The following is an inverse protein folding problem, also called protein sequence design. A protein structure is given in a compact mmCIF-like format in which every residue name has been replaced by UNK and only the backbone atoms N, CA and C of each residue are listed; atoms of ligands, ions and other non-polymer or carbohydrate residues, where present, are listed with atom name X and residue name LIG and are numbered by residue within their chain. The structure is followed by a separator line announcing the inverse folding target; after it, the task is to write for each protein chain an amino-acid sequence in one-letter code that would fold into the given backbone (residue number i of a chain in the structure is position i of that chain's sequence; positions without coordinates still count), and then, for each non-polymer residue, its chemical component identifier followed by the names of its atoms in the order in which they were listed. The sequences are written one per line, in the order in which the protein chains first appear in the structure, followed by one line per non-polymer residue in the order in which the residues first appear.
data_IF_745719285073
#
_entry.id   IF_745719285073
#
_cell.length_a   1.000
_cell.length_b   1.000
_cell.length_c   1.000
_cell.angle_alpha   90.00
_cell.angle_beta   90.00
_cell.angle_gamma   90.00
#
_symmetry.space_group_name_H-M   'P 1'
#
loop_
_entity.id
_entity.type
_entity.pdbx_description
1 polymer ?
#
# COMPACT_ATOMS: atom_id res chain seq x y z
N UNK A 1 51.72 -54.93 -11.91
CA UNK A 1 52.08 -53.27 -12.52
C UNK A 1 50.65 -52.62 -12.54
N UNK A 2 51.11 -51.63 -11.50
CA UNK A 2 49.91 -50.23 -11.17
C UNK A 2 47.96 -50.47 -11.16
N UNK A 3 47.81 -50.34 -10.04
CA UNK A 3 46.91 -50.73 -9.27
C UNK A 3 45.40 -50.20 -9.74
N UNK A 4 44.15 -50.68 -9.18
CA UNK A 4 42.99 -50.42 -9.47
C UNK A 4 42.35 -48.53 -9.09
N UNK A 5 41.42 -48.37 -10.13
CA UNK A 5 41.02 -46.95 -9.85
C UNK A 5 40.16 -46.83 -8.64
N UNK A 6 40.26 -45.77 -8.19
CA UNK A 6 39.62 -44.91 -7.10
C UNK A 6 38.90 -43.80 -7.68
N UNK A 7 37.88 -43.87 -7.98
CA UNK A 7 37.03 -42.81 -8.56
C UNK A 7 36.29 -42.21 -7.13
N UNK A 8 37.24 -41.15 -6.32
CA UNK A 8 36.66 -40.63 -5.16
C UNK A 8 35.42 -39.47 -5.64
N UNK A 9 34.47 -39.87 -5.80
CA UNK A 9 33.10 -38.97 -6.11
C UNK A 9 33.42 -37.17 -5.89
N UNK A 10 33.45 -37.13 -6.28
CA UNK A 10 33.29 -35.20 -5.37
C UNK A 10 31.99 -34.68 -4.78
N UNK A 11 31.23 -34.91 -3.76
CA UNK A 11 30.16 -34.70 -3.17
C UNK A 11 30.04 -32.82 -3.30
N UNK A 12 29.04 -33.00 -3.77
CA UNK A 12 28.95 -31.26 -4.09
C UNK A 12 28.20 -30.73 -3.58
N UNK A 13 28.89 -30.46 -1.96
CA UNK A 13 27.81 -29.80 -0.82
C UNK A 13 27.89 -28.68 -1.29
N UNK A 14 26.68 -28.31 -2.22
CA UNK A 14 25.97 -26.99 -2.39
C UNK A 14 25.78 -26.14 -0.99
N UNK A 15 26.93 -25.23 -0.65
CA UNK A 15 26.87 -24.33 -0.07
C UNK A 15 25.71 -23.60 -0.29
N UNK A 16 24.57 -23.63 0.12
CA UNK A 16 23.36 -22.83 0.67
C UNK A 16 23.69 -21.54 1.12
N UNK A 17 24.16 -20.62 0.42
CA UNK A 17 24.23 -19.21 0.89
C UNK A 17 22.65 -18.73 1.16
N UNK A 18 22.73 -18.46 2.52
CA UNK A 18 21.33 -17.95 2.91
C UNK A 18 20.81 -16.64 1.65
N UNK A 19 20.33 -16.66 1.33
CA UNK A 19 19.63 -15.77 -0.13
C UNK A 19 19.15 -14.42 1.63
N UNK A 20 19.26 -13.42 1.20
CA UNK A 20 18.56 -12.63 2.15
C UNK A 20 17.19 -12.83 1.78
N UNK A 21 16.31 -12.68 2.57
CA UNK A 21 15.10 -12.26 2.70
C UNK A 21 14.99 -11.78 1.95
N UNK A 22 14.23 -11.25 1.20
CA UNK A 22 13.75 -10.26 0.29
C UNK A 22 12.11 -9.78 1.12
N UNK A 23 11.90 -8.44 1.06
CA UNK A 23 10.48 -7.73 1.28
C UNK A 23 9.79 -9.23 0.47
N UNK A 24 8.55 -8.62 0.85
CA UNK A 24 7.37 -9.62 -0.32
C UNK A 24 7.68 -9.39 -1.73
N UNK A 25 8.05 -10.69 -2.23
CA UNK A 25 8.69 -10.76 -3.64
C UNK A 25 8.03 -9.84 -4.53
N UNK A 26 8.68 -9.24 -5.35
CA UNK A 26 8.40 -8.23 -6.52
C UNK A 26 7.29 -7.99 -6.89
N UNK A 27 6.37 -9.16 -6.95
CA UNK A 27 4.70 -9.00 -8.21
C UNK A 27 4.34 -9.14 -6.66
N UNK A 28 4.21 -9.37 -5.45
CA UNK A 28 3.34 -8.90 -4.19
C UNK A 28 3.23 -7.44 -4.01
N UNK A 29 4.07 -6.76 -3.74
CA UNK A 29 4.37 -5.33 -3.16
C UNK A 29 3.51 -4.56 -4.52
N UNK A 30 4.09 -4.92 -5.56
CA UNK A 30 3.59 -4.51 -7.03
C UNK A 30 1.49 -4.21 -6.86
N UNK A 31 1.52 -5.59 -6.65
CA UNK A 31 -0.08 -6.10 -6.69
C UNK A 31 -0.59 -5.31 -5.73
N UNK A 32 -0.36 -5.40 -4.42
CA UNK A 32 -0.96 -4.33 -3.21
C UNK A 32 -0.43 -3.07 -3.17
N UNK A 33 0.05 -2.55 -3.58
CA UNK A 33 -0.06 -1.02 -4.08
C UNK A 33 -0.59 -0.48 -4.72
N UNK A 34 -0.61 -1.07 -6.50
CA UNK A 34 -1.74 -0.95 -7.20
C UNK A 34 -2.89 -1.28 -6.59
N UNK A 35 -3.51 -2.20 -5.88
CA UNK A 35 -4.90 -2.33 -5.64
C UNK A 35 -4.86 -1.40 -4.38
N UNK A 36 -4.31 -0.82 -3.53
CA UNK A 36 -4.28 -0.07 -2.34
C UNK A 36 -5.15 1.36 -2.95
N UNK A 37 -4.07 1.71 -4.23
CA UNK A 37 -4.87 2.66 -4.61
C UNK A 37 -5.87 2.71 -5.80
N UNK A 38 -6.69 2.04 -5.31
CA UNK A 38 -8.34 2.07 -6.07
C UNK A 38 -9.31 1.92 -4.83
N UNK A 39 -8.57 1.65 -3.93
CA UNK A 39 -9.34 2.04 -2.85
C UNK A 39 -9.00 3.44 -1.63
N UNK A 40 -8.28 4.73 -2.46
CA UNK A 40 -8.23 5.77 -1.74
C UNK A 40 -9.75 6.62 -2.23
N UNK A 41 -9.87 7.77 -1.29
CA UNK A 41 -11.16 8.44 -1.25
C UNK A 41 -10.70 9.21 -2.71
N UNK A 42 -11.88 9.96 -2.94
CA UNK A 42 -11.87 10.87 -4.01
C UNK A 42 -10.84 11.93 -4.28
N UNK A 43 -10.68 12.50 -2.91
CA UNK A 43 -9.50 13.80 -3.11
C UNK A 43 -8.17 12.89 -3.18
N UNK A 44 -8.03 11.97 -2.46
CA UNK A 44 -6.54 11.08 -3.06
C UNK A 44 -6.60 10.60 -4.74
N UNK A 45 -7.46 10.03 -4.89
CA UNK A 45 -6.98 8.82 -6.04
C UNK A 45 -7.36 9.07 -7.29
N UNK A 46 -7.31 10.58 -7.56
CA UNK A 46 -6.90 11.18 -9.04
C UNK A 46 -5.25 11.63 -9.13
N UNK A 47 -4.87 11.70 -7.85
CA UNK A 47 -3.57 12.01 -7.69
C UNK A 47 -2.36 10.62 -8.11
N UNK A 48 -2.95 9.94 -7.17
CA UNK A 48 -2.36 8.37 -7.13
C UNK A 48 -2.73 7.24 -8.29
N UNK A 49 -3.90 8.01 -8.83
CA UNK A 49 -3.59 7.30 -9.94
C UNK A 49 -3.00 8.00 -11.52
N UNK A 50 -3.15 8.88 -11.28
CA UNK A 50 -2.19 9.42 -11.95
C UNK A 50 -0.44 9.43 -12.20
N UNK A 51 -0.29 8.91 -11.20
CA UNK A 51 1.12 8.72 -11.01
C UNK A 51 1.29 7.16 -10.10
N UNK A 52 0.18 5.93 -10.72
CA UNK A 52 0.35 4.96 -10.51
C UNK A 52 1.41 4.03 -10.75
N UNK A 53 2.50 3.99 -11.72
CA UNK A 53 3.02 3.37 -12.06
C UNK A 53 4.39 3.91 -11.77
N UNK A 54 4.40 4.79 -11.40
CA UNK A 54 5.91 5.67 -10.68
C UNK A 54 5.78 4.69 -9.18
N UNK A 55 4.43 5.22 -8.67
CA UNK A 55 4.02 4.42 -6.83
C UNK A 55 4.41 2.85 -6.73
N UNK A 56 3.96 2.51 -7.80
CA UNK A 56 3.66 0.89 -8.09
C UNK A 56 5.22 0.43 -8.13
N UNK A 57 6.20 0.97 -9.28
CA UNK A 57 7.40 0.58 -9.43
C UNK A 57 8.18 0.88 -8.39
N UNK A 58 8.36 2.01 -7.49
CA UNK A 58 8.76 2.09 -6.03
C UNK A 58 8.41 1.52 -5.05
N UNK A 59 7.58 0.56 -5.26
CA UNK A 59 6.55 0.20 -4.14
C UNK A 59 7.81 -1.02 -3.82
N UNK A 60 9.16 -1.29 -4.57
CA UNK A 60 10.36 -2.15 -4.33
C UNK A 60 11.37 -1.39 -3.69
N UNK A 61 11.27 0.07 -3.51
CA UNK A 61 12.86 0.77 -4.04
C UNK A 61 13.62 0.29 -2.33
N UNK A 62 12.97 0.15 -1.01
CA UNK A 62 13.82 -0.10 0.00
C UNK A 62 14.74 -1.46 -0.37
N UNK A 63 13.73 -2.60 -0.45
CA UNK A 63 14.49 -3.82 -1.37
C UNK A 63 15.56 -3.67 -1.86
N UNK A 64 15.87 -2.71 -3.17
CA UNK A 64 16.80 -2.60 -3.76
C UNK A 64 17.52 -1.58 -3.19
N UNK A 65 17.78 -0.49 -2.18
CA UNK A 65 18.22 0.38 -1.62
C UNK A 65 19.97 -0.46 -0.79
N UNK A 66 19.68 -1.77 -0.46
CA UNK A 66 20.86 -2.45 -0.16
C UNK A 66 21.52 -2.87 -1.67
N UNK A 67 21.54 -2.69 -2.78
CA UNK A 67 22.16 -3.00 -4.08
C UNK A 67 22.80 -1.56 -4.49
N UNK A 68 22.06 -0.59 -3.62
CA UNK A 68 22.53 0.98 -4.15
C UNK A 68 23.53 1.23 -2.85
N UNK A 69 24.18 0.36 -1.88
CA UNK A 69 24.82 0.36 -0.87
C UNK A 69 24.18 0.97 0.52
N UNK A 70 23.07 1.31 0.36
CA UNK A 70 22.13 1.91 1.46
C UNK A 70 22.03 0.45 2.99
N UNK A 71 22.43 1.01 4.38
CA UNK A 71 22.04 -0.48 4.69
C UNK A 71 20.38 -0.15 5.33
N UNK A 72 19.42 -1.04 4.61
CA UNK A 72 18.26 -1.20 5.25
C UNK A 72 17.66 -2.71 5.55
N UNK A 73 18.55 -3.65 5.35
CA UNK A 73 17.86 -5.12 6.24
C UNK A 73 17.21 -5.22 7.21
N UNK A 74 17.75 -4.39 8.39
CA UNK A 74 17.11 -4.45 9.67
C UNK A 74 15.52 -4.07 10.09
N UNK A 75 15.20 -3.10 8.46
CA UNK A 75 14.13 -2.77 8.87
C UNK A 75 12.89 -3.34 7.89
N UNK A 76 13.29 -4.36 7.15
CA UNK A 76 12.30 -5.21 6.42
C UNK A 76 11.49 -6.00 7.88
N UNK A 77 11.94 -6.24 8.94
CA UNK A 77 11.26 -7.50 9.87
C UNK A 77 11.26 -7.08 11.14
N UNK A 78 10.79 -7.88 11.89
CA UNK A 78 10.62 -8.24 13.49
C UNK A 78 10.32 -9.53 13.95
N UNK A 79 11.73 -10.06 13.99
CA UNK A 79 11.80 -11.58 14.55
C UNK A 79 11.25 -12.10 15.98
N UNK A 80 10.47 -12.22 16.30
CA UNK A 80 9.45 -12.60 17.49
C UNK A 80 9.97 -13.83 17.66
N UNK A 81 9.84 -14.30 18.54
CA UNK A 81 10.25 -15.99 19.04
C UNK A 81 11.58 -16.05 19.95
N UNK A 82 12.63 -14.91 20.30
CA UNK A 82 13.25 -14.30 20.91
C UNK A 82 13.16 -14.53 22.41
N UNK A 83 13.88 -15.33 23.25
CA UNK A 83 13.86 -15.22 24.90
C UNK A 83 13.60 -13.66 25.22
N UNK A 84 14.15 -13.36 24.94
CA UNK A 84 14.68 -11.59 25.36
C UNK A 84 13.05 -10.51 25.66
N UNK A 85 11.81 -11.17 24.20
CA UNK A 85 10.82 -10.26 24.14
C UNK A 85 9.88 -11.43 24.88
N UNK A 86 10.43 -11.85 25.27
CA UNK A 86 9.15 -13.00 26.43
C UNK A 86 8.23 -13.93 25.49
N UNK A 87 7.30 -14.64 25.81
CA UNK A 87 5.81 -15.05 25.38
C UNK A 87 5.53 -14.11 24.76
N UNK A 88 4.41 -14.73 24.02
CA UNK A 88 3.36 -13.84 22.86
C UNK A 88 2.20 -13.42 23.97
N UNK A 89 2.22 -12.12 23.73
CA UNK A 89 2.32 -11.49 22.49
C UNK A 89 3.37 -10.68 22.91
N UNK A 90 4.92 -11.14 23.27
CA UNK A 90 5.86 -9.86 23.24
C UNK A 90 5.90 -9.01 24.01
N UNK A 91 5.32 -9.04 25.09
CA UNK A 91 5.27 -7.75 25.82
C UNK A 91 6.46 -7.33 26.49
N UNK A 92 7.68 -7.81 26.37
CA UNK A 92 8.83 -7.46 26.56
C UNK A 92 9.35 -6.53 25.92
N UNK A 93 8.85 -6.55 24.83
CA UNK A 93 9.29 -5.87 23.63
C UNK A 93 8.66 -4.00 23.66
N UNK A 94 9.43 -2.94 23.93
CA UNK A 94 8.73 -1.89 24.25
C UNK A 94 8.19 -1.49 22.90
N UNK A 95 6.98 -0.99 22.44
CA UNK A 95 6.90 -0.14 21.47
C UNK A 95 7.30 0.93 21.30
N UNK A 96 7.66 1.42 22.35
CA UNK A 96 8.57 3.06 22.38
C UNK A 96 10.08 2.84 22.07
N UNK A 97 10.47 3.03 20.90
CA UNK A 97 11.89 3.36 20.36
C UNK A 97 13.10 3.23 21.15
N UNK A 98 12.93 4.47 22.07
CA UNK A 98 13.87 4.90 23.18
C UNK A 98 14.16 3.86 24.46
N UNK A 99 12.40 3.03 24.99
CA UNK A 99 12.56 2.46 25.65
C UNK A 99 13.02 1.25 25.45
N UNK A 100 13.13 0.95 24.39
CA UNK A 100 13.70 -0.36 23.58
C UNK A 100 15.21 -0.64 23.63
N UNK A 101 15.46 0.56 22.86
CA UNK A 101 16.78 0.88 22.81
C UNK A 101 17.98 0.61 24.25
N UNK A 102 16.77 1.66 24.88
CA UNK A 102 17.14 1.44 26.87
C UNK A 102 17.43 -0.16 27.42
N UNK A 103 16.72 -0.66 26.90
CA UNK A 103 16.18 -2.04 27.49
C UNK A 103 17.24 -3.14 26.94
N UNK A 104 17.45 -3.39 25.31
CA UNK A 104 18.12 -4.48 24.38
C UNK A 104 19.05 -3.70 23.65
N UNK A 105 19.29 -2.61 23.76
CA UNK A 105 20.71 -1.66 22.88
C UNK A 105 20.27 -2.14 21.41
N UNK A 106 20.97 -1.33 20.61
CA UNK A 106 20.99 -0.78 19.09
C UNK A 106 21.02 -2.42 18.07
N UNK A 107 22.42 -2.97 18.92
CA UNK A 107 23.03 -4.18 18.59
C UNK A 107 21.92 -5.16 18.31
N UNK A 108 20.82 -5.28 19.74
CA UNK A 108 20.17 -6.50 19.69
C UNK A 108 19.00 -6.29 18.99
N UNK A 109 18.49 -5.04 18.97
CA UNK A 109 17.39 -4.39 17.74
C UNK A 109 17.76 -4.63 16.04
N UNK A 110 18.58 -4.60 15.97
CA UNK A 110 19.15 -4.38 14.66
C UNK A 110 19.19 -5.66 14.17
N UNK A 111 19.87 -6.61 14.51
CA UNK A 111 19.61 -8.04 14.73
C UNK A 111 18.47 -8.74 14.37
N UNK A 112 17.44 -8.18 15.34
CA UNK A 112 15.60 -9.07 15.89
C UNK A 112 15.13 -8.30 14.69
N UNK A 113 15.27 -6.66 14.02
CA UNK A 113 14.41 -6.27 13.20
C UNK A 113 14.34 -4.92 13.56
N UNK A 114 13.67 -3.73 12.86
CA UNK A 114 13.33 -2.84 13.58
C UNK A 114 12.16 -2.00 12.64
N UNK A 115 11.16 -3.25 12.14
CA UNK A 115 10.08 -2.90 11.02
C UNK A 115 8.98 -1.64 11.52
N UNK A 116 8.52 -2.18 12.95
CA UNK A 116 7.69 -0.76 13.43
C UNK A 116 8.03 -0.15 13.66
N UNK A 117 9.30 0.74 14.04
CA UNK A 117 9.68 1.88 14.05
C UNK A 117 10.31 2.34 12.70
N UNK A 118 10.56 1.63 11.53
CA UNK A 118 10.67 2.53 10.69
C UNK A 118 9.20 3.20 9.59
N UNK A 119 8.16 1.97 9.93
CA UNK A 119 7.14 2.30 9.43
C UNK A 119 6.40 3.14 9.87
N UNK A 120 6.89 3.77 11.20
CA UNK A 120 6.61 5.21 12.43
C UNK A 120 7.27 6.11 11.39
N UNK A 121 8.51 6.11 10.94
CA UNK A 121 9.29 6.93 10.48
C UNK A 121 8.97 7.65 9.05
N UNK A 122 8.36 6.53 7.84
CA UNK A 122 8.36 6.67 7.19
C UNK A 122 6.85 7.40 6.85
N UNK A 123 6.08 6.63 8.14
CA UNK A 123 4.48 7.39 7.41
C UNK A 123 4.75 9.02 8.32
N UNK A 124 5.85 9.23 9.04
CA UNK A 124 6.52 11.10 9.37
C UNK A 124 6.37 11.47 8.33
N UNK A 125 7.39 10.91 7.55
CA UNK A 125 8.10 11.20 6.43
C UNK A 125 6.76 11.65 5.21
N UNK A 126 5.89 10.40 5.00
CA UNK A 126 4.69 10.94 4.07
C UNK A 126 3.79 12.13 4.57
N UNK A 127 3.73 11.98 6.44
CA UNK A 127 2.83 13.42 6.50
C UNK A 127 3.39 14.80 6.41
N UNK A 128 4.73 14.57 6.43
CA UNK A 128 5.60 15.84 6.58
C UNK A 128 5.63 16.56 4.93
N UNK A 129 6.01 15.12 3.66
CA UNK A 129 5.35 15.40 2.75
C UNK A 129 4.16 16.15 1.81
N UNK A 130 3.09 15.87 2.72
CA UNK A 130 1.71 16.23 2.10
C UNK A 130 1.81 17.77 2.95
N UNK A 131 2.48 17.80 4.30
CA UNK A 131 2.29 19.38 4.98
C UNK A 131 3.21 20.23 3.68
N UNK A 132 4.16 19.51 3.03
CA UNK A 132 5.45 20.14 2.50
C UNK A 132 4.68 20.62 0.84
N UNK A 133 3.59 19.90 0.37
CA UNK A 133 2.97 20.19 -0.70
C UNK A 133 1.93 21.45 -0.93
N UNK A 134 1.62 21.90 0.17
CA UNK A 134 0.73 23.51 0.10
C UNK A 134 1.93 24.17 0.08
N UNK A 135 3.42 24.09 0.15
CA UNK A 135 4.76 25.01 0.10
C UNK A 135 5.45 25.00 -1.42
N UNK A 136 5.41 24.16 -1.73
CA UNK A 136 6.13 23.49 -3.16
C UNK A 136 5.00 22.80 -4.20
N UNK A 137 4.47 22.98 -4.20
CA UNK A 137 3.78 22.39 -5.44
C UNK A 137 4.90 21.89 -6.90
N UNK A 138 6.02 22.34 -7.07
CA UNK A 138 6.38 21.80 -8.49
C UNK A 138 7.47 20.92 -8.26
N UNK A 139 7.50 20.28 -6.48
CA UNK A 139 8.35 19.39 -5.84
C UNK A 139 7.74 18.06 -5.55
N UNK A 140 6.57 18.88 -4.58
CA UNK A 140 6.03 17.57 -3.70
C UNK A 140 5.41 16.95 -4.22
N UNK A 141 4.77 16.47 -5.41
CA UNK A 141 4.85 15.55 -6.46
C UNK A 141 5.52 14.53 -5.72
N UNK A 142 6.78 14.25 -6.18
CA UNK A 142 8.08 13.44 -6.57
C UNK A 142 7.81 13.20 -4.94
N UNK A 143 7.84 13.95 -3.89
CA UNK A 143 7.91 13.36 -2.33
C UNK A 143 7.37 12.54 -2.03
N UNK A 144 6.23 12.91 -2.03
CA UNK A 144 4.56 11.83 -2.20
C UNK A 144 4.75 10.81 -2.73
N UNK A 145 5.28 10.82 -3.65
CA UNK A 145 5.26 9.49 -4.91
C UNK A 145 6.22 8.66 -3.88
N UNK A 146 7.68 9.18 -3.46
CA UNK A 146 8.67 8.21 -3.19
C UNK A 146 8.29 7.80 -1.78
N UNK A 147 7.56 8.97 -0.82
CA UNK A 147 7.50 8.13 0.76
C UNK A 147 6.53 7.41 0.37
N UNK A 148 5.41 7.77 -0.02
CA UNK A 148 4.27 6.74 -0.36
C UNK A 148 4.45 5.50 -0.51
N UNK A 149 5.35 4.94 -1.55
CA UNK A 149 5.85 3.80 -1.94
C UNK A 149 6.67 3.34 -0.97
N UNK A 150 7.53 4.13 -0.11
CA UNK A 150 8.61 3.56 0.96
C UNK A 150 7.77 3.03 1.99
N UNK A 151 6.92 4.01 3.00
CA UNK A 151 5.96 3.64 3.79
C UNK A 151 4.56 2.70 2.95
N UNK A 152 4.50 2.51 2.36
CA UNK A 152 3.61 1.26 1.45
C UNK A 152 4.78 -0.41 1.97
N UNK A 153 5.82 -0.33 1.27
CA UNK A 153 6.29 -1.53 1.76
C UNK A 153 6.93 -2.13 2.64
N UNK A 154 7.09 -1.46 3.75
CA UNK A 154 7.19 -1.60 5.12
C UNK A 154 6.04 -2.23 6.23
N UNK A 155 4.70 -1.37 5.99
CA UNK A 155 3.33 -1.97 6.28
C UNK A 155 3.24 -3.39 5.26
N UNK A 156 3.69 -3.27 4.01
CA UNK A 156 3.34 -4.49 3.25
C UNK A 156 4.19 -5.70 3.97
N UNK A 157 5.31 -5.41 4.25
CA UNK A 157 6.14 -6.50 5.24
C UNK A 157 5.99 -6.81 6.35
N UNK A 158 4.92 -6.02 7.23
CA UNK A 158 4.20 -6.08 8.64
C UNK A 158 3.20 -7.25 7.67
N UNK A 159 2.36 -7.60 7.22
CA UNK A 159 1.51 -8.48 6.61
C UNK A 159 2.37 -10.01 6.11
N UNK A 160 3.91 -9.81 6.07
CA UNK A 160 4.31 -11.07 5.60
C UNK A 160 4.26 -11.79 6.91
N UNK A 161 3.99 -13.39 6.84
CA UNK A 161 4.14 -14.15 8.16
C UNK A 161 5.89 -14.33 8.56
N UNK A 162 6.73 -14.79 7.77
CA UNK A 162 8.01 -14.98 7.68
C UNK A 162 8.90 -13.56 8.59
N UNK A 163 8.22 -12.25 8.11
CA UNK A 163 8.74 -11.31 8.48
C UNK A 163 8.44 -11.21 10.27
N UNK A 164 7.98 -11.74 10.57
CA UNK A 164 7.10 -11.64 11.99
C UNK A 164 8.43 -13.00 13.21
N UNK A 165 9.04 -13.53 12.32
CA UNK A 165 9.85 -14.52 13.32
C UNK A 165 11.33 -15.18 13.36
N UNK A 166 11.78 -15.48 14.32
CA UNK A 166 13.25 -16.05 13.97
C UNK A 166 13.26 -17.14 13.18
N UNK A 167 11.96 -17.93 12.64
CA UNK A 167 12.02 -18.91 11.62
C UNK A 167 11.28 -18.58 10.67
N UNK A 168 12.05 -17.60 10.25
CA UNK A 168 11.85 -17.10 9.05
C UNK A 168 11.49 -17.88 7.60
N UNK A 169 12.66 -18.53 7.69
CA UNK A 169 13.22 -19.54 6.48
C UNK A 169 13.06 -21.35 6.79
N UNK A 170 11.94 -21.20 8.00
CA UNK A 170 11.63 -22.46 8.39
C UNK A 170 13.23 -23.33 9.26
N UNK A 171 14.19 -22.77 9.39
CA UNK A 171 15.43 -22.96 9.30
C UNK A 171 15.70 -23.34 11.08
N UNK A 172 14.57 -23.86 11.63
CA UNK A 172 14.64 -24.27 13.03
C UNK A 172 13.25 -25.35 13.34
N UNK A 173 12.85 -25.58 12.07
CA UNK A 173 12.13 -26.97 11.97
C UNK A 173 12.27 -27.82 10.28
N UNK A 174 13.03 -27.17 9.65
CA UNK A 174 13.72 -28.23 8.68
C UNK A 174 12.74 -27.84 7.23
N UNK A 175 11.88 -26.58 7.47
CA UNK A 175 11.40 -25.94 6.42
C UNK A 175 12.46 -25.67 5.27
N UNK A 176 13.70 -25.26 5.48
CA UNK A 176 14.65 -24.23 4.92
C UNK A 176 13.74 -24.19 3.54
N UNK A 177 14.01 -22.76 2.63
CA UNK A 177 13.61 -21.81 1.80
C UNK A 177 11.97 -21.49 1.62
N UNK A 178 11.50 -21.77 2.66
CA UNK A 178 10.00 -21.75 2.68
C UNK A 178 9.56 -20.24 2.24
N UNK A 179 10.37 -19.58 2.73
CA UNK A 179 10.35 -17.70 3.16
C UNK A 179 9.60 -17.44 1.32
N UNK A 180 11.18 -17.69 0.73
CA UNK A 180 10.68 -17.30 -0.78
C UNK A 180 9.73 -18.31 -1.76
N UNK A 181 9.64 -19.46 -1.28
CA UNK A 181 8.57 -20.43 -1.92
C UNK A 181 7.00 -20.13 -1.70
N UNK A 182 6.69 -19.30 -0.09
CA UNK A 182 5.31 -18.40 0.39
C UNK A 182 5.15 -17.23 -0.01
N UNK A 183 6.25 -16.50 -0.36
CA UNK A 183 5.97 -14.48 -0.38
C UNK A 183 6.29 -14.32 -2.25
N UNK A 184 6.87 -14.92 -2.81
CA UNK A 184 7.32 -15.15 -4.22
C UNK A 184 6.54 -16.40 -5.09
N UNK A 185 7.14 -17.48 -4.68
CA UNK A 185 6.96 -18.38 -5.87
C UNK A 185 5.34 -18.59 -5.48
N UNK A 186 4.41 -18.53 -4.57
CA UNK A 186 3.21 -18.93 -4.56
C UNK A 186 2.00 -17.84 -5.20
N UNK A 187 3.15 -16.55 -4.87
CA UNK A 187 2.08 -15.35 -5.72
C UNK A 187 2.27 -14.92 -7.11
N UNK A 188 3.84 -15.59 -7.57
CA UNK A 188 3.77 -15.20 -9.37
C UNK A 188 3.41 -16.76 -9.94
N UNK A 189 3.38 -18.20 -9.05
CA UNK A 189 2.59 -19.24 -9.68
C UNK A 189 1.02 -18.63 -9.75
N UNK A 190 0.26 -17.98 -8.96
CA UNK A 190 -1.06 -18.17 -8.88
C UNK A 190 -2.02 -17.52 -8.67
N UNK A 191 -0.85 -15.91 -8.63
CA UNK A 191 -1.80 -14.34 -8.83
C UNK A 191 -3.24 -14.90 -9.75
N UNK A 192 -3.59 -15.12 -10.84
CA UNK A 192 -4.70 -15.81 -11.79
C UNK A 192 -5.45 -16.14 -10.92
N UNK A 193 -5.57 -16.84 -10.07
CA UNK A 193 -6.15 -17.94 -9.16
C UNK A 193 -6.55 -17.75 -7.54
N UNK A 194 -5.83 -16.00 -7.11
CA UNK A 194 -6.12 -15.54 -6.09
C UNK A 194 -7.33 -14.49 -6.00
N UNK A 195 -8.26 -14.71 -5.10
CA UNK A 195 -9.99 -14.43 -4.80
C UNK A 195 -9.31 -13.02 -3.69
N UNK A 196 -8.61 -12.17 -3.74
CA UNK A 196 -8.27 -11.35 -2.94
C UNK A 196 -8.87 -10.17 -2.64
N UNK A 197 -10.00 -9.99 -1.10
CA UNK A 197 -11.12 -9.33 -0.88
C UNK A 197 -10.34 -8.61 -0.13
N UNK A 198 -9.96 -6.93 -0.25
CA UNK A 198 -9.90 -6.36 0.75
C UNK A 198 -10.99 -5.29 1.42
N UNK A 199 -10.96 -4.98 2.56
CA UNK A 199 -12.21 -4.29 2.94
C UNK A 199 -11.93 -2.59 2.64
N UNK A 200 -13.24 -1.89 3.08
CA UNK A 200 -12.86 -0.58 2.69
C UNK A 200 -11.93 -0.27 3.89
N UNK A 201 -10.88 1.17 3.22
CA UNK A 201 -9.89 1.42 4.32
C UNK A 201 -10.20 1.88 5.18
N UNK A 202 -9.76 2.91 6.71
CA UNK A 202 -9.60 3.19 7.50
C UNK A 202 -8.47 4.06 7.76
N UNK A 203 -8.08 5.49 8.14
CA UNK A 203 -7.08 6.48 8.41
C UNK A 203 -6.56 5.53 9.62
N UNK A 204 -4.85 5.45 9.37
CA UNK A 204 -4.35 4.28 10.11
C UNK A 204 -3.48 6.14 10.60
N UNK A 205 -4.06 6.03 12.32
CA UNK A 205 -3.36 7.27 13.10
C UNK A 205 -2.32 6.68 13.95
N UNK A 206 -1.64 6.16 14.30
CA UNK A 206 -0.38 5.44 14.94
C UNK A 206 0.55 3.99 13.82
N UNK A 207 1.17 4.45 12.94
CA UNK A 207 1.65 3.02 12.20
C UNK A 207 2.40 2.46 12.82
N UNK A 208 3.13 2.76 14.18
CA UNK A 208 4.15 1.54 14.79
C UNK A 208 3.23 0.99 15.30
N UNK A 209 2.34 1.05 15.79
CA UNK A 209 1.19 0.14 17.09
C UNK A 209 0.46 -0.72 16.00
N UNK A 210 0.32 -0.17 14.91
CA UNK A 210 -0.67 -0.82 13.77
C UNK A 210 0.52 -1.58 12.99
N UNK A 211 1.66 -1.53 12.91
CA UNK A 211 2.67 -2.44 12.39
C UNK A 211 3.06 -3.59 13.39
N UNK A 212 3.23 -3.28 14.44
CA UNK A 212 3.75 -4.17 15.44
C UNK A 212 2.23 -5.09 15.62
N UNK A 213 0.58 -4.67 15.69
CA UNK A 213 -0.23 -5.88 15.88
C UNK A 213 -0.50 -6.14 14.73
N UNK A 214 0.12 -5.63 13.00
CA UNK A 214 0.00 -6.62 12.02
C UNK A 214 1.09 -7.69 12.08
N UNK A 215 2.33 -7.42 12.73
CA UNK A 215 3.38 -8.75 12.39
C UNK A 215 2.47 -9.63 13.45
N UNK A 216 2.34 -9.23 15.09
CA UNK A 216 1.72 -10.32 15.57
C UNK A 216 0.77 -11.10 15.33
N UNK A 217 -0.04 -10.25 13.94
CA UNK A 217 -1.42 -11.36 13.85
C UNK A 217 -0.46 -12.47 12.40
N UNK A 218 1.10 -11.40 11.93
CA UNK A 218 1.52 -12.53 10.98
C UNK A 218 2.34 -13.48 11.58
N UNK A 219 2.90 -13.58 12.83
CA UNK A 219 3.78 -14.37 13.85
C UNK A 219 2.81 -15.87 14.05
N UNK A 220 1.38 -15.34 13.98
CA UNK A 220 0.44 -16.74 14.95
C UNK A 220 0.14 -17.50 13.32
N UNK A 221 0.40 -16.77 12.25
CA UNK A 221 -0.17 -17.65 11.18
C UNK A 221 1.63 -19.02 10.22
N UNK A 222 2.58 -18.41 11.11
CA UNK A 222 3.66 -19.24 10.82
C UNK A 222 3.63 -20.27 10.72
N UNK A 223 3.58 -21.08 11.89
CA UNK A 223 2.91 -22.50 12.37
C UNK A 223 2.05 -23.21 11.10
N UNK A 224 1.01 -22.63 10.61
CA UNK A 224 0.56 -23.10 9.70
C UNK A 224 0.73 -23.12 8.65
N UNK A 225 1.60 -22.69 8.68
CA UNK A 225 2.64 -22.37 6.92
C UNK A 225 3.37 -23.02 6.99
N UNK A 226 4.27 -23.55 7.81
CA UNK A 226 5.01 -24.48 7.92
C UNK A 226 4.31 -26.03 8.24
N UNK A 227 3.72 -26.15 8.44
CA UNK A 227 2.75 -27.36 8.67
C UNK A 227 2.29 -27.70 7.03
N UNK A 228 1.95 -26.84 6.71
CA UNK A 228 1.27 -26.96 5.44
C UNK A 228 2.28 -27.25 3.98
N UNK A 229 3.70 -26.74 4.62
CA UNK A 229 5.17 -27.07 3.66
C UNK A 229 5.32 -28.75 3.72
N UNK A 230 5.38 -28.89 5.08
CA UNK A 230 5.78 -30.06 5.60
C UNK A 230 4.68 -31.18 4.76
N UNK A 231 3.74 -31.07 4.81
CA UNK A 231 3.02 -31.56 4.80
C UNK A 231 2.68 -32.12 2.86
N UNK A 232 2.97 -31.09 2.12
CA UNK A 232 3.07 -30.63 0.82
C UNK A 232 4.27 -31.60 0.14
N UNK A 233 5.45 -31.76 0.77
CA UNK A 233 6.45 -32.42 0.81
C UNK A 233 6.45 -33.01 0.94
N UNK A 234 5.24 -33.96 1.53
CA UNK A 234 5.18 -35.64 2.57
C UNK A 234 5.44 -36.54 1.17
N UNK A 235 6.59 -37.82 1.25
CA UNK A 235 6.69 -38.10 0.43
C UNK A 235 7.44 -37.85 -1.22
N UNK A 236 7.85 -36.74 -1.32
CA UNK A 236 8.74 -36.23 -2.14
C UNK A 236 10.27 -35.50 -1.69
N UNK A 237 11.12 -35.77 -2.25
CA UNK A 237 12.51 -35.20 -2.43
C UNK A 237 12.92 -33.84 -2.98
N UNK A 238 11.68 -33.11 -3.94
CA UNK A 238 11.62 -31.93 -4.62
C UNK A 238 10.54 -30.96 -4.65
N UNK A 239 10.50 -29.88 -4.60
CA UNK A 239 9.39 -28.46 -4.48
C UNK A 239 8.74 -28.32 -5.94
N UNK A 240 8.64 -29.42 -6.31
CA UNK A 240 7.90 -30.04 -7.95
C UNK A 240 6.71 -29.25 -7.98
N UNK A 241 5.85 -28.75 -8.87
CA UNK A 241 4.37 -28.51 -9.73
C UNK A 241 3.24 -28.96 -8.47
N UNK A 242 3.05 -30.33 -8.10
CA UNK A 242 2.40 -30.45 -7.53
C UNK A 242 2.95 -30.17 -6.14
N UNK A 243 3.63 -30.29 -5.71
CA UNK A 243 4.18 -29.94 -4.32
C UNK A 243 3.42 -28.63 -4.21
N UNK A 244 3.74 -27.73 -5.37
CA UNK A 244 3.24 -26.17 -5.43
C UNK A 244 1.61 -26.07 -5.23
N UNK A 245 1.21 -26.89 -5.78
CA UNK A 245 -0.09 -27.06 -6.13
C UNK A 245 -1.04 -26.85 -4.34
N UNK A 246 -0.04 -28.39 -4.28
CA UNK A 246 -0.73 -29.50 -2.51
C UNK A 246 -0.15 -27.62 -1.23
N UNK A 247 0.93 -27.20 -1.63
CA UNK A 247 0.72 -26.19 -0.74
C UNK A 247 -0.08 -25.40 -0.50
N UNK A 248 -0.06 -24.23 -2.00
CA UNK A 248 -0.87 -23.50 -2.17
C UNK A 248 -2.75 -24.00 -1.98
N UNK A 249 -2.89 -24.63 -2.16
CA UNK A 249 -4.39 -25.71 -1.80
C UNK A 249 -4.81 -24.98 -0.17
N UNK A 250 -3.63 -25.64 0.90
CA UNK A 250 -3.19 -25.40 2.10
C UNK A 250 -3.90 -23.57 2.59
N UNK A 251 -2.61 -22.83 2.15
CA UNK A 251 -2.31 -21.65 2.61
C UNK A 251 -2.84 -20.93 1.90
N UNK A 252 -3.78 -21.14 0.96
CA UNK A 252 -4.04 -20.19 -0.30
C UNK A 252 -5.51 -18.95 0.76
N UNK A 253 -6.27 -19.44 1.86
CA UNK A 253 -7.00 -18.64 2.58
C UNK A 253 -6.20 -17.73 3.81
N UNK A 254 -4.97 -17.92 3.86
CA UNK A 254 -4.09 -16.96 4.37
C UNK A 254 -3.27 -16.02 3.97
N UNK A 255 -2.64 -16.50 2.33
CA UNK A 255 -1.93 -15.60 1.59
C UNK A 255 -3.04 -14.35 0.78
N UNK A 256 -4.22 -15.06 0.51
CA UNK A 256 -5.63 -14.22 0.01
C UNK A 256 -5.86 -13.41 1.25
N UNK A 257 -6.15 -13.76 2.72
CA UNK A 257 -6.18 -13.14 3.93
C UNK A 257 -4.91 -11.77 4.36
N UNK A 258 -3.32 -12.40 3.68
CA UNK A 258 -2.58 -11.34 4.34
C UNK A 258 -2.44 -10.35 3.20
N UNK A 259 -2.44 -10.82 1.85
CA UNK A 259 -2.37 -9.65 0.64
C UNK A 259 -3.82 -8.60 0.98
N UNK A 260 -4.58 -8.94 1.60
CA UNK A 260 -6.28 -8.21 1.08
C UNK A 260 -6.29 -7.03 2.61
N UNK A 261 -5.22 -7.62 3.93
CA UNK A 261 -5.35 -6.92 5.31
C UNK A 261 -4.30 -6.18 4.52
N UNK A 262 -2.81 -6.39 4.22
CA UNK A 262 -2.09 -5.42 3.39
C UNK A 262 -2.35 -4.37 2.24
N UNK A 263 -3.35 -4.26 1.71
CA UNK A 263 -3.94 -3.62 0.24
C UNK A 263 -5.07 -2.72 1.11
N UNK A 264 -6.15 -3.21 2.25
CA UNK A 264 -6.30 -2.27 2.86
C UNK A 264 -5.44 -1.48 4.11
N UNK A 265 -4.52 -1.74 4.24
CA UNK A 265 -3.82 -0.95 5.55
C UNK A 265 -2.77 -0.02 4.72
N UNK A 266 -2.26 -0.24 3.01
CA UNK A 266 -1.37 0.15 2.83
C UNK A 266 -2.25 1.69 1.90
N UNK A 267 -3.97 1.27 1.76
CA UNK A 267 -4.62 2.40 1.67
C UNK A 267 -4.85 3.42 2.95
N UNK A 268 -4.75 2.96 4.11
CA UNK A 268 -4.80 3.53 5.37
C UNK A 268 -3.76 4.04 5.86
N UNK A 269 -2.86 3.86 5.39
CA UNK A 269 -1.84 4.61 5.89
C UNK A 269 -1.43 5.70 4.94
N UNK A 270 -1.63 5.84 3.95
CA UNK A 270 -1.63 6.87 3.15
C UNK A 270 -2.82 7.90 3.78
N UNK A 271 -4.10 7.57 3.79
CA UNK A 271 -5.30 8.30 4.41
C UNK A 271 -4.77 8.97 5.26
N UNK A 272 -4.43 8.19 6.73
CA UNK A 272 -3.84 8.25 7.82
C UNK A 272 -2.78 9.72 8.01
N UNK A 273 -1.88 9.66 7.06
CA UNK A 273 -0.82 10.59 6.59
C UNK A 273 -1.10 11.69 6.21
N UNK A 274 -2.02 11.68 5.46
CA UNK A 274 -2.83 13.08 4.58
C UNK A 274 -3.50 13.88 5.66
N UNK A 275 -4.67 12.96 6.51
CA UNK A 275 -5.18 13.66 7.65
C UNK A 275 -4.95 14.10 8.10
N UNK A 276 -3.51 13.84 8.82
CA UNK A 276 -3.04 14.19 9.98
C UNK A 276 -2.33 15.52 8.67
N UNK A 277 -2.18 15.59 8.23
CA UNK A 277 -0.96 17.06 7.71
C UNK A 277 -2.62 17.89 6.97
N UNK A 278 -3.87 17.44 7.60
CA UNK A 278 -4.64 18.48 7.46
C UNK A 278 -5.01 18.69 5.87
N UNK A 279 -4.99 17.66 5.68
CA UNK A 279 -5.84 17.04 4.17
C UNK A 279 -5.47 18.53 2.98
N UNK A 280 -4.35 18.24 3.02
CA UNK A 280 -4.24 19.18 1.53
C UNK A 280 -4.53 18.92 0.24
N UNK A 281 -4.92 19.46 -0.36
CA UNK A 281 -5.50 19.76 -1.78
C UNK A 281 -4.50 18.93 -2.38
N UNK A 282 -4.36 18.17 -3.47
CA UNK A 282 -3.22 17.57 -4.24
C UNK A 282 -4.26 17.39 -5.75
N UNK A 283 -3.10 17.60 -6.90
CA UNK A 283 -3.39 18.45 -8.12
C UNK A 283 -4.51 16.87 -8.90
N UNK A 284 -5.77 17.15 -9.72
CA UNK A 284 -6.13 16.34 -9.76
C UNK A 284 -7.60 15.74 -9.09
N UNK A 285 -7.42 16.15 -7.79
CA UNK A 285 -8.33 16.01 -6.60
C UNK A 285 -9.70 16.95 -7.01
N UNK A 286 -10.88 16.54 -6.89
CA UNK A 286 -12.06 17.22 -7.16
C UNK A 286 -12.38 18.14 -6.57
N UNK A 287 -11.36 19.02 -5.70
CA UNK A 287 -12.06 20.10 -4.72
C UNK A 287 -12.94 20.76 -5.74
N UNK A 288 -14.50 21.27 -5.19
CA UNK A 288 -14.86 22.48 -5.75
C UNK A 288 -14.39 23.78 -5.63
N UNK A 289 -13.88 24.36 -6.16
CA UNK A 289 -12.67 25.43 -6.35
C UNK A 289 -13.50 26.38 -5.10
N UNK A 290 -12.68 26.80 -4.37
CA UNK A 290 -12.99 27.39 -3.05
C UNK A 290 -13.40 28.87 -3.68
N UNK A 291 -14.46 28.75 -3.73
CA UNK A 291 -14.98 30.03 -3.63
C UNK A 291 -14.42 31.58 -3.67
N UNK A 292 -14.08 31.90 -4.35
CA UNK A 292 -13.40 32.97 -4.59
C UNK A 292 -14.03 33.99 -3.82
N UNK A 293 -13.82 34.41 -3.07
CA UNK A 293 -14.88 35.58 -1.88
C UNK A 293 -13.79 37.07 -2.84
N UNK A 294 -14.60 37.57 -3.81
CA UNK A 294 -14.26 38.75 -4.33
C UNK A 294 -14.09 39.57 -3.35
N UNK A 295 -12.70 40.16 -3.27
CA UNK A 295 -12.57 40.78 -2.55
C UNK A 295 -13.33 42.11 -3.07
N UNK A 296 -14.45 42.73 -2.39
CA UNK A 296 -15.39 43.89 -2.82
C UNK A 296 -13.96 45.10 -3.02
N UNK A 297 -14.30 45.26 -4.65
CA UNK A 297 -13.83 46.53 -4.77
C UNK A 297 -14.29 48.12 -3.71
N UNK A 298 -13.86 48.46 -3.28
CA UNK A 298 -14.51 49.66 -2.31
C UNK A 298 -14.74 50.23 -3.41
N UNK A 299 -16.48 50.46 -3.90
CA UNK A 299 -17.20 51.49 -4.41
C UNK A 299 -16.72 53.17 -4.67
N UNK A 300 -15.79 53.57 -5.68
CA UNK A 300 -15.14 55.09 -5.74
C UNK A 300 -16.46 55.82 -6.19
N UNK A 301 -17.80 56.08 -5.07
CA UNK A 301 -18.92 56.66 -5.66
C UNK A 301 -19.00 57.34 -4.30
N UNK A 302 -18.53 57.55 -3.18
CA UNK A 302 -18.31 58.25 -1.86
C UNK A 302 -17.44 59.43 -1.59
N UNK A 303 -17.34 60.20 -2.75
CA UNK A 303 -16.29 61.51 -2.39
C UNK A 303 -17.00 62.68 -3.60
N UNK A 304 -17.61 63.83 -3.04
CA UNK A 304 -17.86 64.88 -3.08
C UNK A 304 -19.48 64.90 -3.51
N UNK A 305 -19.81 65.50 -2.49
CA UNK A 305 -21.21 65.99 -2.19
C UNK A 305 -21.50 67.65 -3.30
N UNK A 306 -22.62 67.35 -3.95
CA UNK A 306 -23.01 68.57 -4.21
C UNK A 306 -24.91 68.40 -4.42
N UNK A 307 -25.35 69.72 -4.16
CA UNK A 307 -27.01 70.05 -4.19
C UNK A 307 -28.17 69.72 -5.00
N UNK A 308 -29.14 69.02 -4.10
CA UNK A 308 -30.73 69.32 -4.88
C UNK A 308 -31.14 70.36 -5.74
N UNK A 309 -31.57 69.86 -7.00
CA UNK A 309 -32.80 70.58 -7.62
C UNK A 309 -33.56 69.84 -8.35
N UNK A 310 -34.56 70.09 -8.21
CA UNK A 310 -35.71 68.87 -8.79
C UNK A 310 -37.01 69.60 -10.25
N UNK A 311 -37.84 68.94 -9.91
CA UNK A 311 -39.23 69.34 -10.90
C UNK A 311 -38.90 68.63 -12.12
N UNK A 312 -40.02 67.96 -12.90
CA UNK A 312 -40.26 67.27 -14.03
C UNK A 312 -41.56 66.20 -13.87
N UNK A 313 -42.44 66.73 -14.40
CA UNK A 313 -43.65 65.44 -14.55
C UNK A 313 -43.78 64.67 -15.92
N UNK A 314 -44.51 63.61 -16.04
CA UNK A 314 -45.31 63.08 -16.84
C UNK A 314 -44.41 61.48 -17.73
N UNK A 315 -45.26 60.65 -17.46
CA UNK A 315 -46.35 59.99 -17.53
C UNK A 315 -46.96 59.71 -18.83
N UNK A 316 -47.27 58.46 -19.10
CA UNK A 316 -48.48 57.49 -20.16
C UNK A 316 -48.43 56.14 -19.71
N UNK A 317 -49.92 55.32 -20.07
CA UNK A 317 -49.74 54.01 -20.19
C UNK A 317 -50.67 53.79 -21.56
N UNK A 318 -50.09 52.53 -21.71
CA UNK A 318 -50.64 52.04 -23.41
C UNK A 318 -49.89 50.42 -22.86
N UNK A 319 -50.45 49.61 -23.07
CA UNK A 319 -51.71 48.89 -23.54
C UNK A 319 -52.22 47.40 -24.20
N UNK A 320 -52.43 46.49 -23.94
CA UNK A 320 -52.44 44.95 -24.08
C UNK A 320 -53.32 44.76 -25.49
N UNK A 321 -52.86 43.81 -26.63
CA UNK A 321 -53.36 42.93 -27.42
C UNK A 321 -52.22 42.00 -27.84
N UNK A 322 -52.45 41.24 -28.36
CA UNK A 322 -53.64 39.99 -28.21
C UNK A 322 -53.64 38.74 -29.68
N UNK A 323 -52.74 37.59 -29.03
CA UNK A 323 -53.37 36.53 -29.25
C UNK A 323 -52.94 35.87 -31.03
N UNK A 324 -53.45 34.31 -30.81
CA UNK A 324 -53.44 33.48 -32.51
C UNK A 324 -51.94 33.48 -33.08
N UNK A 325 -51.58 32.40 -33.84
CA UNK A 325 -52.41 30.52 -33.18
C UNK A 325 -51.90 29.81 -34.67
N UNK A 326 -51.84 28.62 -34.41
CA UNK A 326 -51.73 27.42 -35.20
C UNK A 326 -50.30 27.31 -36.25
N UNK A 327 -49.84 26.33 -37.35
CA UNK A 327 -50.35 25.01 -36.29
C UNK A 327 -49.70 24.25 -36.99
N UNK A 328 -49.72 22.32 -36.60
CA UNK A 328 -49.33 21.45 -37.49
C UNK A 328 -48.07 21.07 -37.89
N UNK A 329 -47.99 20.00 -38.61
CA UNK A 329 -48.45 18.66 -38.08
C UNK A 329 -47.47 17.40 -39.13
N UNK A 330 -46.93 16.18 -38.41
CA UNK A 330 -46.67 15.03 -39.36
C UNK A 330 -45.07 14.71 -39.48
N UNK A 331 -44.73 13.91 -39.08
CA UNK A 331 -45.71 12.39 -38.36
C UNK A 331 -44.73 11.13 -39.14
N UNK A 332 -44.21 10.19 -37.99
CA UNK A 332 -44.36 9.00 -38.13
C UNK A 332 -43.23 8.35 -39.32
N UNK A 333 -42.32 7.10 -38.71
CA UNK A 333 -41.99 6.37 -37.71
C UNK A 333 -41.40 5.37 -38.22
N UNK A 334 -41.37 3.99 -37.11
CA UNK A 334 -40.52 2.90 -37.47
C UNK A 334 -39.21 2.54 -36.26
N UNK A 335 -39.65 1.26 -35.45
CA UNK A 335 -38.97 0.62 -34.95
C UNK A 335 -38.83 -0.63 -35.20
N UNK A 336 -37.97 -1.72 -34.90
CA UNK A 336 -37.08 -1.97 -34.59
C UNK A 336 -36.33 -3.46 -34.94
N UNK A 337 -35.06 -3.29 -35.00
CA UNK A 337 -34.74 -5.17 -34.83
C UNK A 337 -32.83 -5.22 -34.79
N UNK A 338 -32.59 -6.15 -34.01
CA UNK A 338 -30.97 -6.78 -33.99
C UNK A 338 -31.06 -8.21 -33.62
N UNK A 339 -30.14 -9.10 -33.75
CA UNK A 339 -28.99 -9.62 -34.56
C UNK A 339 -28.87 -10.41 -35.45
N UNK A 340 -27.64 -10.75 -35.47
CA UNK A 340 -27.22 -12.16 -34.94
C UNK A 340 -25.26 -11.64 -34.74
N UNK A 341 -25.22 -13.09 -34.24
CA UNK A 341 -23.46 -13.28 -33.47
C UNK A 341 -23.58 -14.23 -35.42
N UNK A 342 -22.02 -14.30 -35.12
CA UNK A 342 -21.51 -15.64 -35.61
C UNK A 342 -20.05 -15.57 -36.21
N UNK A 343 -18.59 -16.23 -35.65
CA UNK A 343 -17.33 -16.00 -36.28
C UNK A 343 -16.38 -16.68 -35.11
#
# INVERSE_FOLDING_TARGET
MRKAAVLAGACIIALAVPSPASAWGYVAHRLITNRAIDLLPAELKPFFTKYRDEIVARSIDPDLWRTAGWEDDPHHFMNFGVREYGDYPFSELPHDYGAAIEKFGMATLRRNGLLPWREAEEFGNLRRAFEAFKRSPAYGPYDVILLAAAAAHYIQDAHQPSHATTNYDGQLTGNRGIHARFERDLVERFEARLTISPVPPRPITNARDFAFDALLASYRLVDSILTADTDALAGKDLYDDDYFEKFFAKVRPVLERRLAESITATAGLIMGAWEQAGRPELPGGGGAPAAMRRRGVPNAAAALGCRRWGAGASGIKVGRVGQVGRGGQGGQGGRPTRPPMIG
#
